data_IF_044688789034
#
_entry.id   IF_044688789034
#
_cell.length_a   1.000
_cell.length_b   1.000
_cell.length_c   1.000
_cell.angle_alpha   90.00
_cell.angle_beta   90.00
_cell.angle_gamma   90.00
#
_symmetry.space_group_name_H-M   'P 1'
#
loop_
_entity.id
_entity.type
_entity.pdbx_description
1 polymer ?
#
# COMPACT_ATOMS: atom_id res chain seq x y z
N UNK A 1 -15.73 3.38 -1.68
CA UNK A 1 -14.33 2.99 -2.18
C UNK A 1 -13.85 3.82 -2.90
N UNK A 2 -12.45 4.25 -3.16
CA UNK A 2 -12.41 5.60 -4.17
C UNK A 2 -12.14 4.98 -5.87
N UNK A 3 -12.56 5.29 -6.43
CA UNK A 3 -13.19 4.98 -7.87
C UNK A 3 -11.36 4.95 -8.44
N UNK A 4 -11.19 4.04 -9.33
CA UNK A 4 -10.03 3.80 -10.02
C UNK A 4 -9.98 3.90 -11.20
N UNK A 5 -9.04 3.17 -12.22
CA UNK A 5 -9.50 2.66 -13.70
C UNK A 5 -10.22 1.52 -13.72
N UNK A 6 -10.33 1.34 -14.81
CA UNK A 6 -11.18 -0.08 -16.10
C UNK A 6 -10.03 -1.23 -15.66
N UNK A 7 -10.15 -2.32 -15.70
CA UNK A 7 -8.97 -3.17 -15.72
C UNK A 7 -8.49 -3.64 -17.09
N UNK A 8 -9.28 -3.07 -18.14
CA UNK A 8 -8.15 -2.64 -19.59
C UNK A 8 -7.58 -1.89 -19.58
N UNK A 9 -7.62 -0.56 -18.85
CA UNK A 9 -6.66 0.52 -18.98
C UNK A 9 -5.71 0.26 -18.19
N UNK A 10 -5.40 -0.29 -16.61
CA UNK A 10 -4.49 -0.80 -16.16
C UNK A 10 -4.01 -2.05 -16.67
N UNK A 11 -4.72 -3.16 -17.71
CA UNK A 11 -3.45 -4.04 -18.41
C UNK A 11 -3.01 -3.63 -19.06
N UNK A 12 -3.36 -2.40 -20.37
CA UNK A 12 -2.45 -1.50 -20.95
C UNK A 12 -1.43 -0.82 -20.37
N UNK A 13 -1.29 -0.03 -19.32
CA UNK A 13 -0.31 0.30 -18.59
C UNK A 13 0.30 -0.53 -17.97
N UNK A 14 0.24 -1.37 -17.91
CA UNK A 14 1.21 -2.68 -16.90
C UNK A 14 1.71 -3.28 -18.53
N UNK A 15 1.67 -3.26 -19.35
CA UNK A 15 2.38 -4.29 -20.23
C UNK A 15 3.36 -2.82 -21.02
N UNK A 16 2.84 -1.72 -21.05
CA UNK A 16 3.51 0.02 -21.45
C UNK A 16 4.53 -0.46 -20.65
N UNK A 17 4.82 -0.70 -19.18
CA UNK A 17 5.50 -0.34 -17.88
C UNK A 17 6.37 -1.38 -18.45
N UNK A 18 5.53 -2.56 -18.28
CA UNK A 18 6.93 -3.72 -18.62
C UNK A 18 7.80 -3.40 -19.85
N UNK A 19 7.48 -2.48 -20.80
CA UNK A 19 8.50 -2.64 -21.89
C UNK A 19 9.47 -1.23 -21.65
N UNK A 20 8.68 -0.59 -20.66
CA UNK A 20 9.57 1.08 -20.60
C UNK A 20 10.54 0.45 -19.25
N UNK A 21 10.45 -0.23 -18.42
CA UNK A 21 11.52 -0.33 -17.39
C UNK A 21 12.84 -1.24 -17.20
N UNK A 22 13.81 -1.08 -16.71
CA UNK A 22 14.85 -1.47 -16.53
C UNK A 22 15.50 -1.78 -15.35
N UNK A 23 16.24 -2.65 -14.65
CA UNK A 23 16.48 -2.72 -13.65
C UNK A 23 18.20 -2.61 -13.93
N UNK A 24 19.28 -1.66 -12.93
CA UNK A 24 20.92 -1.70 -13.42
C UNK A 24 21.40 -2.21 -11.85
N UNK A 25 22.23 -3.14 -11.55
CA UNK A 25 23.01 -4.00 -10.67
C UNK A 25 24.47 -2.53 -10.75
N UNK A 26 24.07 -2.11 -9.41
CA UNK A 26 25.77 -0.91 -9.63
C UNK A 26 26.33 -0.84 -8.03
N UNK A 27 27.13 -0.47 -8.59
CA UNK A 27 28.39 -0.27 -7.13
C UNK A 27 27.52 1.33 -6.65
N UNK A 28 27.26 1.62 -5.61
CA UNK A 28 27.14 3.07 -4.96
C UNK A 28 28.83 4.46 -5.67
N UNK A 29 29.34 3.87 -5.48
CA UNK A 29 30.88 4.34 -6.29
C UNK A 29 30.60 4.49 -7.65
N UNK A 30 29.51 4.24 -8.34
CA UNK A 30 30.00 4.18 -9.73
C UNK A 30 28.35 4.99 -9.61
N UNK A 31 27.83 5.44 -9.06
CA UNK A 31 26.46 6.15 -8.81
C UNK A 31 26.84 7.66 -8.57
N UNK A 32 26.47 8.72 -9.06
CA UNK A 32 26.97 10.16 -9.22
C UNK A 32 25.53 11.18 -8.65
N UNK A 33 25.22 11.34 -7.95
CA UNK A 33 24.11 12.82 -8.12
C UNK A 33 24.68 14.03 -8.27
N UNK A 34 24.26 14.87 -9.48
CA UNK A 34 24.53 16.26 -9.77
C UNK A 34 23.38 16.98 -9.38
N UNK A 35 23.78 17.97 -9.33
CA UNK A 35 22.85 19.17 -9.29
C UNK A 35 22.54 19.80 -10.94
N UNK A 36 21.27 19.47 -11.74
CA UNK A 36 21.18 20.28 -12.65
C UNK A 36 20.05 21.15 -12.80
N UNK A 37 20.34 22.49 -12.68
CA UNK A 37 19.57 23.73 -12.12
C UNK A 37 18.86 23.75 -11.51
N UNK A 38 19.22 23.21 -9.81
CA UNK A 38 18.45 23.10 -9.16
C UNK A 38 17.46 21.55 -9.04
N UNK A 39 17.99 20.39 -9.41
CA UNK A 39 17.39 19.51 -9.68
C UNK A 39 18.72 18.12 -9.68
N UNK A 40 18.34 17.30 -8.37
CA UNK A 40 19.23 16.13 -8.14
C UNK A 40 18.70 14.80 -9.40
N UNK A 41 19.91 15.05 -10.28
CA UNK A 41 19.81 14.07 -11.36
C UNK A 41 20.61 12.77 -10.72
N UNK A 42 20.52 11.58 -10.97
CA UNK A 42 21.15 10.71 -10.92
C UNK A 42 22.22 9.57 -12.14
N UNK A 43 23.43 9.74 -12.10
CA UNK A 43 23.90 8.99 -13.07
C UNK A 43 24.63 7.52 -12.76
N UNK A 44 24.27 7.01 -13.81
CA UNK A 44 25.36 5.82 -13.22
C UNK A 44 26.31 5.43 -14.35
N UNK A 45 27.47 5.40 -13.57
CA UNK A 45 28.56 4.92 -14.54
C UNK A 45 29.17 3.97 -14.37
N UNK A 46 29.94 3.31 -15.94
CA UNK A 46 30.20 1.91 -16.19
C UNK A 46 31.84 2.28 -15.43
N UNK A 47 32.39 1.26 -16.02
CA UNK A 47 33.77 1.16 -15.48
C UNK A 47 34.58 2.36 -16.20
N UNK A 48 34.29 2.33 -17.24
CA UNK A 48 35.00 3.67 -18.13
C UNK A 48 34.63 5.03 -17.85
N UNK A 49 33.79 5.36 -16.96
CA UNK A 49 33.99 6.43 -16.08
C UNK A 49 32.81 6.96 -17.36
N UNK A 50 32.50 6.60 -17.69
CA UNK A 50 31.23 7.12 -18.73
C UNK A 50 29.38 6.55 -18.51
N UNK A 51 28.32 7.87 -18.18
CA UNK A 51 27.24 7.37 -18.00
C UNK A 51 26.92 5.61 -19.21
N UNK A 52 26.23 5.24 -18.13
CA UNK A 52 25.82 3.90 -18.69
C UNK A 52 24.78 3.86 -19.66
N UNK A 53 24.20 4.97 -19.19
CA UNK A 53 22.40 5.37 -19.77
C UNK A 53 22.31 7.40 -19.59
N UNK A 54 21.39 7.66 -20.21
CA UNK A 54 21.02 9.22 -19.52
C UNK A 54 20.83 9.57 -18.25
N UNK A 55 21.08 10.58 -17.89
CA UNK A 55 20.79 10.97 -16.56
C UNK A 55 19.45 10.61 -16.18
N UNK A 56 18.75 10.07 -15.09
CA UNK A 56 17.93 9.53 -14.43
C UNK A 56 17.29 10.89 -13.47
N UNK A 57 15.93 11.77 -13.94
CA UNK A 57 15.44 11.98 -12.80
C UNK A 57 14.93 11.06 -11.52
N UNK A 58 14.81 11.53 -10.36
CA UNK A 58 14.80 10.52 -9.05
C UNK A 58 13.49 11.02 -8.75
N UNK A 59 12.75 9.85 -8.76
CA UNK A 59 11.20 9.67 -7.96
C UNK A 59 11.62 9.53 -6.45
N UNK A 60 10.05 10.63 -5.66
CA UNK A 60 10.26 10.34 -4.18
C UNK A 60 10.63 9.32 -3.50
N UNK A 61 9.88 8.06 -4.01
CA UNK A 61 10.46 6.85 -3.90
C UNK A 61 12.03 6.39 -3.77
N UNK A 62 12.73 6.53 -4.73
CA UNK A 62 14.16 6.74 -4.46
C UNK A 62 14.93 7.79 -3.99
N UNK A 63 14.41 8.53 -3.48
CA UNK A 63 14.91 10.17 -2.99
C UNK A 63 14.92 9.19 -1.83
N UNK A 64 13.54 9.05 -0.99
CA UNK A 64 13.24 8.45 0.29
C UNK A 64 14.20 7.33 0.41
N UNK A 65 14.39 6.21 -0.19
CA UNK A 65 15.42 4.97 0.07
C UNK A 65 16.96 4.86 -0.15
N UNK A 66 17.30 6.26 -1.04
CA UNK A 66 18.49 6.81 -0.71
C UNK A 66 19.18 7.00 0.37
N UNK A 67 18.18 8.45 1.08
CA UNK A 67 17.78 8.96 2.20
C UNK A 67 18.31 8.01 3.07
N UNK A 68 17.47 6.88 3.77
CA UNK A 68 17.57 5.76 4.40
C UNK A 68 18.80 4.92 5.13
N UNK A 69 19.12 4.49 3.36
CA UNK A 69 20.58 3.83 2.92
C UNK A 69 21.73 4.63 3.74
N UNK A 70 21.81 6.01 3.61
CA UNK A 70 23.00 6.47 4.03
C UNK A 70 22.58 7.26 5.18
N UNK A 71 21.53 6.88 6.13
CA UNK A 71 21.04 7.45 7.26
C UNK A 71 20.91 8.68 7.65
N UNK A 72 20.47 9.24 6.27
CA UNK A 72 19.90 10.89 6.04
C UNK A 72 19.11 11.41 7.15
N UNK A 73 18.81 11.88 8.16
CA UNK A 73 17.17 12.27 8.88
C UNK A 73 16.72 12.92 7.40
N UNK A 74 15.19 12.10 7.05
CA UNK A 74 14.34 12.74 6.41
C UNK A 74 13.70 14.27 5.95
N UNK A 75 14.07 15.16 7.23
CA UNK A 75 13.90 16.25 7.29
C UNK A 75 14.96 17.02 6.74
N UNK A 76 16.08 16.51 6.79
CA UNK A 76 17.51 17.26 6.85
C UNK A 76 17.51 16.68 4.95
N UNK A 77 17.11 15.87 4.77
CA UNK A 77 17.20 15.83 3.31
C UNK A 77 16.42 16.32 2.40
N UNK A 78 15.43 16.58 2.79
CA UNK A 78 14.32 17.49 2.06
C UNK A 78 14.35 18.84 2.58
N UNK A 79 14.91 19.43 3.56
CA UNK A 79 15.74 20.79 2.98
C UNK A 79 16.28 21.07 2.44
N UNK A 80 18.11 20.01 2.21
CA UNK A 80 18.99 20.32 1.35
C UNK A 80 18.49 19.94 -0.55
N UNK A 81 17.56 19.24 -0.63
CA UNK A 81 16.56 19.18 -1.88
C UNK A 81 16.15 19.84 -2.32
N UNK A 82 15.57 20.90 -0.94
CA UNK A 82 14.40 22.02 -1.48
C UNK A 82 15.10 23.48 -1.04
N UNK A 83 16.81 23.60 -0.81
CA UNK A 83 17.20 24.65 -0.54
C UNK A 83 18.53 25.16 -1.34
N UNK A 84 19.57 23.50 -1.60
CA UNK A 84 20.68 23.27 -1.20
C UNK A 84 21.07 22.14 -2.62
N UNK A 85 20.48 21.61 -3.49
CA UNK A 85 20.72 20.73 -4.09
C UNK A 85 21.80 20.23 -4.66
N UNK A 86 23.15 20.95 -4.18
CA UNK A 86 24.65 20.93 -4.37
C UNK A 86 25.02 20.51 -3.20
N UNK A 87 24.81 20.99 -1.97
CA UNK A 87 24.74 20.40 -0.77
C UNK A 87 24.49 18.51 -0.42
N UNK A 88 23.21 18.42 -1.19
CA UNK A 88 22.75 17.13 -1.51
C UNK A 88 23.29 16.12 -2.04
N UNK A 89 23.40 16.68 -3.10
CA UNK A 89 24.11 15.43 -3.97
C UNK A 89 25.87 15.60 -3.73
N UNK A 90 26.72 16.30 -2.67
CA UNK A 90 28.24 16.65 -2.00
C UNK A 90 27.58 15.50 -0.80
N UNK A 91 26.57 15.23 -0.16
CA UNK A 91 26.76 14.62 0.68
C UNK A 91 26.50 13.21 0.49
N UNK A 92 25.48 13.01 -0.45
CA UNK A 92 25.02 11.49 -0.98
C UNK A 92 26.33 11.16 -1.85
N UNK A 93 27.16 11.84 -2.67
CA UNK A 93 27.97 11.46 -3.47
C UNK A 93 29.29 10.75 -2.64
N UNK A 94 29.60 11.57 -1.49
CA UNK A 94 30.76 11.45 -0.46
C UNK A 94 30.14 9.97 0.27
N UNK A 95 29.02 9.99 0.51
CA UNK A 95 29.03 8.61 1.20
C UNK A 95 28.92 7.56 0.52
N UNK A 96 28.25 7.27 -0.37
CA UNK A 96 28.55 6.84 -1.94
C UNK A 96 29.68 5.90 -1.85
N UNK A 97 30.70 6.93 -1.96
CA UNK A 97 32.30 6.75 -2.20
C UNK A 97 32.79 5.97 -1.06
N UNK A 98 32.53 6.57 0.43
CA UNK A 98 32.92 5.88 1.36
C UNK A 98 32.41 4.48 1.99
N UNK A 99 31.49 4.24 1.96
CA UNK A 99 31.22 2.66 2.38
C UNK A 99 30.55 2.18 0.67
N UNK A 100 31.46 1.74 -0.48
CA UNK A 100 30.76 0.83 -1.60
C UNK A 100 30.32 -0.09 -1.59
N UNK A 101 28.40 -0.30 -2.13
CA UNK A 101 27.80 -1.68 -1.81
C UNK A 101 26.98 -1.53 -2.98
N UNK A 102 26.61 -2.41 -3.45
CA UNK A 102 25.96 -3.05 -4.68
C UNK A 102 24.73 -2.60 -4.29
N UNK A 103 23.67 -1.85 -5.22
CA UNK A 103 22.48 -1.62 -5.49
C UNK A 103 21.67 -1.69 -6.65
N UNK A 104 21.15 -2.08 -6.82
CA UNK A 104 19.64 -2.28 -7.40
C UNK A 104 18.98 -1.18 -7.49
N UNK A 105 19.00 -0.46 -8.50
CA UNK A 105 18.14 0.87 -9.27
C UNK A 105 17.15 0.29 -10.31
N UNK A 106 15.88 0.30 -10.29
CA UNK A 106 14.79 0.02 -10.82
C UNK A 106 14.78 1.47 -11.83
N UNK A 107 14.51 1.17 -13.10
CA UNK A 107 13.83 2.39 -13.97
C UNK A 107 12.80 2.53 -14.58
N UNK A 108 12.39 3.21 -15.15
CA UNK A 108 11.37 3.55 -16.13
C UNK A 108 11.14 5.08 -16.70
N UNK A 109 10.74 5.04 -17.93
CA UNK A 109 10.74 6.26 -18.36
C UNK A 109 11.40 8.00 -18.29
N UNK A 110 13.12 7.27 -17.94
CA UNK A 110 13.92 7.76 -17.76
C UNK A 110 14.19 8.56 -16.27
N UNK A 111 13.13 7.59 -15.36
CA UNK A 111 12.97 7.99 -13.87
C UNK A 111 14.05 6.56 -13.00
N UNK A 112 14.91 7.27 -12.26
CA UNK A 112 14.97 6.40 -10.85
C UNK A 112 13.96 6.13 -10.05
N UNK A 113 13.06 5.13 -10.07
CA UNK A 113 11.92 4.60 -9.55
C UNK A 113 11.88 4.35 -8.02
N UNK A 114 13.26 3.62 -8.26
CA UNK A 114 13.82 2.98 -6.47
C UNK A 114 14.90 2.70 -6.63
N UNK A 115 15.30 2.72 -5.09
CA UNK A 115 16.94 2.11 -4.95
C UNK A 115 16.71 1.26 -3.95
N UNK A 116 17.02 -0.01 -4.40
CA UNK A 116 16.83 -1.60 -3.34
C UNK A 116 18.43 -2.19 -3.59
N UNK A 117 18.43 -2.98 -2.60
CA UNK A 117 19.53 -3.78 -2.09
C UNK A 117 19.42 -4.78 -3.23
N UNK A 118 20.93 -4.84 -3.53
CA UNK A 118 20.91 -5.97 -4.74
C UNK A 118 20.83 -7.61 -3.98
N UNK A 119 19.64 -8.28 -3.10
CA UNK A 119 19.30 -9.15 -2.91
C UNK A 119 17.49 -9.08 -3.42
N UNK A 120 16.97 -7.62 -3.36
CA UNK A 120 16.14 -7.21 -3.99
C UNK A 120 14.73 -8.27 -5.06
N UNK A 121 14.33 -9.43 -4.44
CA UNK A 121 13.75 -10.25 -5.57
C UNK A 121 12.24 -9.81 -5.71
N UNK A 122 12.82 -9.40 -7.75
CA UNK A 122 11.24 -8.67 -8.51
C UNK A 122 10.48 -9.42 -8.93
N UNK A 123 8.78 -8.76 -8.49
CA UNK A 123 7.89 -9.68 -8.35
C UNK A 123 7.27 -8.34 -8.85
N UNK A 124 7.22 -8.74 -10.83
CA UNK A 124 6.53 -7.27 -11.17
C UNK A 124 4.93 -7.54 -11.43
N UNK A 125 4.60 -6.43 -11.96
CA UNK A 125 2.97 -6.02 -11.99
C UNK A 125 2.24 -7.09 -12.65
N UNK A 126 3.39 -6.93 -13.97
CA UNK A 126 2.85 -8.23 -15.23
C UNK A 126 2.98 -9.57 -14.45
N UNK A 127 3.53 -10.20 -14.36
CA UNK A 127 3.50 -11.32 -13.00
C UNK A 127 2.33 -11.44 -12.06
N UNK A 128 1.58 -10.67 -11.66
CA UNK A 128 0.97 -10.58 -10.65
C UNK A 128 -0.53 -10.64 -11.80
N UNK A 129 -0.75 -9.85 -12.13
CA UNK A 129 -1.62 -9.59 -13.76
C UNK A 129 -1.73 -11.14 -13.74
N UNK A 130 -0.95 -11.58 -14.72
CA UNK A 130 -0.75 -12.66 -15.63
C UNK A 130 -1.16 -14.01 -14.42
N UNK A 131 -0.99 -14.01 -13.40
CA UNK A 131 -1.19 -14.91 -12.59
C UNK A 131 -3.00 -15.21 -11.89
N UNK A 132 -3.12 -13.65 -11.35
CA UNK A 132 -4.69 -13.21 -10.58
C UNK A 132 -5.69 -12.60 -11.57
N UNK A 133 -5.60 -12.57 -12.54
CA UNK A 133 -6.54 -11.89 -13.61
C UNK A 133 -7.32 -12.98 -14.41
N UNK A 134 -6.85 -14.51 -14.83
CA UNK A 134 -7.70 -15.73 -15.52
C UNK A 134 -8.09 -16.06 -14.01
N UNK A 135 -7.77 -16.26 -12.63
CA UNK A 135 -8.32 -16.64 -11.61
C UNK A 135 -9.72 -16.10 -11.40
N UNK A 136 -9.62 -14.37 -11.55
CA UNK A 136 -10.46 -13.52 -10.99
C UNK A 136 -11.84 -14.29 -12.33
N UNK A 137 -11.57 -14.06 -13.40
CA UNK A 137 -12.30 -14.16 -14.74
C UNK A 137 -13.04 -15.77 -14.86
N UNK A 138 -12.96 -16.52 -14.04
CA UNK A 138 -12.93 -18.20 -13.76
C UNK A 138 -14.15 -18.02 -12.77
N UNK A 139 -13.97 -16.48 -11.80
CA UNK A 139 -15.00 -16.76 -10.64
C UNK A 139 -16.45 -16.21 -11.17
N UNK A 140 -17.32 -17.05 -10.80
CA UNK A 140 -19.02 -16.29 -11.10
C UNK A 140 -19.28 -15.25 -10.30
N UNK A 141 -19.93 -14.29 -11.61
CA UNK A 141 -20.55 -12.98 -11.36
C UNK A 141 -19.39 -11.25 -10.76
N UNK A 142 -18.04 -12.40 -10.12
CA UNK A 142 -17.03 -11.26 -10.13
C UNK A 142 -16.71 -10.39 -11.13
N UNK A 143 -16.69 -9.29 -10.14
CA UNK A 143 -16.22 -7.87 -11.28
C UNK A 143 -15.34 -7.00 -10.67
N UNK A 144 -14.78 -6.32 -11.47
CA UNK A 144 -13.67 -5.74 -11.06
C UNK A 144 -14.09 -4.24 -10.65
N UNK A 145 -14.25 -3.71 -9.38
CA UNK A 145 -14.93 -2.57 -8.91
C UNK A 145 -13.78 -1.00 -8.93
N UNK A 146 -12.74 -1.27 -8.76
CA UNK A 146 -11.75 -0.50 -8.80
C UNK A 146 -10.38 -1.14 -8.78
N UNK A 147 -9.86 -0.17 -9.94
CA UNK A 147 -8.19 -0.70 -10.12
C UNK A 147 -7.31 0.45 -10.20
N UNK A 148 -6.05 0.48 -9.72
CA UNK A 148 -5.01 1.72 -9.80
C UNK A 148 -3.64 1.12 -10.26
N UNK A 149 -2.95 1.90 -10.52
CA UNK A 149 -1.75 1.71 -10.68
C UNK A 149 -1.13 2.88 -9.91
N UNK A 150 -0.43 3.29 -9.09
CA UNK A 150 0.11 4.69 -8.63
C UNK A 150 1.67 4.44 -9.22
N UNK A 151 2.70 5.30 -8.51
CA UNK A 151 4.17 5.41 -8.46
C UNK A 151 3.98 3.73 -7.80
N UNK A 152 3.60 3.95 -6.24
CA UNK A 152 4.37 2.86 -5.82
C UNK A 152 3.54 1.38 -5.94
N UNK A 153 2.27 1.36 -6.17
CA UNK A 153 1.62 0.07 -5.99
C UNK A 153 0.51 -0.17 -7.13
N UNK A 154 0.54 -1.12 -7.53
CA UNK A 154 -0.72 -1.94 -8.09
C UNK A 154 -1.97 -2.07 -7.15
N UNK A 155 -3.24 -1.28 -7.38
CA UNK A 155 -4.08 -2.23 -6.76
C UNK A 155 -5.54 -3.07 -7.72
N UNK A 156 -5.91 -3.66 -7.37
CA UNK A 156 -6.93 -4.72 -8.04
C UNK A 156 -7.70 -4.80 -6.75
N UNK A 157 -8.79 -4.23 -7.40
CA UNK A 157 -10.17 -4.63 -6.09
C UNK A 157 -11.57 -5.20 -6.67
N UNK A 158 -11.88 -6.32 -6.61
CA UNK A 158 -13.00 -6.95 -7.16
C UNK A 158 -13.83 -7.18 -6.09
N UNK A 159 -15.28 -7.15 -6.38
CA UNK A 159 -16.24 -7.51 -5.59
C UNK A 159 -16.99 -8.40 -6.04
N UNK A 160 -17.67 -9.78 -4.96
CA UNK A 160 -18.46 -10.78 -5.73
C UNK A 160 -19.82 -10.75 -4.96
N UNK A 161 -20.82 -10.05 -6.22
CA UNK A 161 -22.12 -10.38 -5.69
C UNK A 161 -23.23 -11.58 -5.04
N UNK A 162 -22.83 -12.51 -5.49
CA UNK A 162 -22.97 -13.90 -5.37
C UNK A 162 -22.60 -14.12 -3.20
N UNK A 163 -21.68 -13.81 -2.85
CA UNK A 163 -21.35 -13.53 -1.36
C UNK A 163 -22.27 -12.06 -0.74
N UNK A 164 -23.32 -12.28 -0.12
CA UNK A 164 -24.24 -10.88 -0.38
C UNK A 164 -24.66 -10.84 1.12
N UNK A 165 -24.49 -10.50 2.30
CA UNK A 165 -25.36 -10.53 3.77
C UNK A 165 -25.91 -9.20 4.03
N UNK A 166 -26.91 -8.72 4.79
CA UNK A 166 -27.47 -7.82 5.40
C UNK A 166 -26.74 -7.47 6.86
N UNK A 167 -26.18 -6.05 7.26
CA UNK A 167 -25.46 -6.06 8.66
C UNK A 167 -26.93 -5.46 9.68
N UNK A 168 -27.84 -4.77 8.77
CA UNK A 168 -28.83 -4.46 9.24
C UNK A 168 -29.83 -3.91 8.42
N UNK A 169 -30.88 -3.98 8.56
CA UNK A 169 -32.12 -3.66 7.27
C UNK A 169 -31.91 -2.81 6.03
N UNK A 170 -32.13 -2.98 4.97
CA UNK A 170 -31.25 -2.12 4.10
C UNK A 170 -30.12 -1.68 3.80
N UNK A 171 -29.00 -2.71 5.28
CA UNK A 171 -27.29 -2.33 5.05
C UNK A 171 -26.54 -3.36 4.44
N UNK A 172 -26.88 -3.61 3.12
CA UNK A 172 -26.39 -4.56 1.93
C UNK A 172 -24.80 -4.58 2.35
N UNK A 173 -24.05 -5.74 2.70
CA UNK A 173 -22.38 -5.90 2.14
C UNK A 173 -22.43 -6.85 1.04
N UNK A 174 -21.17 -6.65 -0.03
CA UNK A 174 -20.41 -8.16 -0.37
C UNK A 174 -19.50 -8.46 -0.40
N UNK A 175 -19.02 -9.62 -0.50
CA UNK A 175 -17.72 -10.01 -0.35
C UNK A 175 -17.14 -9.59 -1.31
N UNK A 176 -15.20 -9.05 -1.42
CA UNK A 176 -14.83 -9.08 -2.37
C UNK A 176 -13.18 -9.25 -1.69
N UNK A 177 -12.40 -8.84 -3.09
CA UNK A 177 -10.68 -8.83 -2.30
C UNK A 177 -9.95 -7.49 -3.10
N UNK A 178 -8.78 -7.65 -2.52
CA UNK A 178 -8.16 -6.67 -2.99
C UNK A 178 -6.85 -7.51 -3.07
N UNK A 179 -6.06 -7.41 -4.37
CA UNK A 179 -4.79 -7.84 -4.56
C UNK A 179 -3.80 -6.33 -4.64
N UNK A 180 -2.77 -6.19 -3.63
CA UNK A 180 -2.12 -5.30 -4.27
C UNK A 180 -0.63 -5.73 -4.08
N UNK A 181 0.39 -5.10 -5.29
CA UNK A 181 1.86 -4.97 -5.19
C UNK A 181 2.62 -4.28 -5.35
N UNK A 182 4.14 -4.06 -5.18
CA UNK A 182 5.09 -2.72 -4.81
C UNK A 182 5.91 -3.67 -5.78
N UNK A 183 6.59 -2.21 -7.08
CA UNK A 183 7.52 -2.78 -8.01
C UNK A 183 8.90 -1.83 -7.12
N UNK A 184 8.70 -1.08 -6.42
CA UNK A 184 9.17 -0.12 -5.65
C UNK A 184 10.20 -0.47 -4.32
N UNK A 185 9.47 -2.04 -3.90
CA UNK A 185 9.72 -1.90 -2.42
C UNK A 185 9.05 -1.23 -0.99
N UNK A 186 7.96 -0.85 -1.76
CA UNK A 186 7.09 -0.18 -0.46
C UNK A 186 6.29 -0.74 0.02
N UNK A 187 6.32 -2.55 -0.75
CA UNK A 187 5.47 -3.77 -0.07
C UNK A 187 5.52 -4.85 -0.52
N UNK A 188 5.23 -5.43 -0.28
CA UNK A 188 4.89 -7.22 -0.28
C UNK A 188 3.45 -7.16 -1.36
N UNK A 189 3.39 -8.40 -2.42
CA UNK A 189 2.30 -9.46 -2.74
C UNK A 189 1.17 -9.07 -1.65
N UNK A 190 0.28 -9.03 -1.38
CA UNK A 190 -0.86 -8.88 -0.79
C UNK A 190 -2.00 -9.36 -1.37
N UNK A 191 -2.61 -10.15 -0.86
CA UNK A 191 -4.00 -10.52 -1.11
C UNK A 191 -5.03 -10.41 0.29
N UNK A 192 -6.04 -9.92 0.23
CA UNK A 192 -7.00 -9.62 1.45
C UNK A 192 -8.38 -9.56 0.92
N UNK A 193 -9.04 -10.25 2.21
CA UNK A 193 -10.79 -9.78 1.99
C UNK A 193 -11.11 -8.32 1.63
N UNK A 194 -11.96 -8.24 1.04
CA UNK A 194 -12.57 -6.71 1.27
C UNK A 194 -14.28 -6.75 1.28
N UNK A 195 -14.58 -6.29 2.34
CA UNK A 195 -16.13 -6.45 2.02
C UNK A 195 -16.89 -4.80 1.95
N UNK A 196 -17.72 -4.37 0.63
CA UNK A 196 -18.36 -3.56 -0.22
C UNK A 196 -19.65 -3.48 0.26
N UNK A 197 -19.95 -2.00 0.99
CA UNK A 197 -20.86 -1.86 1.08
C UNK A 197 -21.99 -1.46 0.43
N UNK A 198 -23.07 -1.29 0.19
CA UNK A 198 -23.81 -0.77 -1.07
C UNK A 198 -24.41 0.16 -1.17
N UNK A 199 -24.75 0.71 0.36
CA UNK A 199 -25.37 2.23 0.59
C UNK A 199 -24.76 3.11 0.48
N UNK A 200 -23.22 3.20 0.80
CA UNK A 200 -22.21 4.17 0.76
C UNK A 200 -21.02 4.03 -0.81
N UNK A 201 -21.25 2.77 -1.09
CA UNK A 201 -20.27 2.17 -2.25
C UNK A 201 -18.36 2.18 -1.35
N UNK A 202 -18.54 1.91 -0.39
CA UNK A 202 -17.43 2.11 0.53
C UNK A 202 -16.84 0.60 0.33
N UNK A 203 -15.53 0.59 0.73
CA UNK A 203 -14.78 -0.49 0.93
C UNK A 203 -13.89 -0.54 2.10
N UNK A 204 -14.19 -1.22 3.30
CA UNK A 204 -13.62 -1.91 3.92
C UNK A 204 -12.61 -3.20 3.76
N UNK A 205 -11.37 -3.43 4.27
CA UNK A 205 -10.01 -4.07 3.89
C UNK A 205 -9.77 -4.61 4.74
N UNK A 206 -10.18 -5.98 5.03
CA UNK A 206 -10.10 -6.90 6.46
C UNK A 206 -8.51 -7.29 6.53
N UNK A 207 -8.18 -6.28 7.89
CA UNK A 207 -6.53 -6.62 8.10
C UNK A 207 -6.67 -7.40 9.66
N UNK A 208 -6.91 -8.73 9.31
CA UNK A 208 -7.07 -10.01 10.64
C UNK A 208 -5.42 -9.84 10.20
N UNK A 209 -4.85 -9.91 11.68
CA UNK A 209 -3.96 -11.10 11.91
C UNK A 209 -3.90 -12.18 11.57
N UNK A 210 -5.29 -13.09 11.26
CA UNK A 210 -5.22 -14.38 10.99
C UNK A 210 -5.44 -14.66 9.13
N UNK A 211 -5.44 -13.35 8.73
CA UNK A 211 -5.37 -13.19 7.05
C UNK A 211 -4.17 -13.06 6.83
N UNK A 212 -3.20 -12.14 7.66
CA UNK A 212 -2.20 -11.42 7.10
C UNK A 212 -1.04 -12.81 6.73
N UNK A 213 -1.42 -14.06 6.64
CA UNK A 213 -0.81 -15.57 6.08
C UNK A 213 -0.94 -15.21 4.54
N UNK A 214 -1.42 -13.53 3.95
CA UNK A 214 -1.26 -13.22 2.67
C UNK A 214 -0.23 -12.29 2.43
N UNK A 215 0.84 -12.19 3.00
CA UNK A 215 1.88 -11.66 2.85
C UNK A 215 2.56 -12.28 2.14
N UNK A 216 2.76 -12.43 1.01
CA UNK A 216 3.92 -13.50 0.17
C UNK A 216 4.83 -12.70 -0.31
N UNK A 217 5.36 -12.08 0.81
CA UNK A 217 6.27 -11.46 0.92
C UNK A 217 7.63 -12.55 0.83
N UNK A 218 8.72 -12.79 -0.11
CA UNK A 218 9.62 -13.63 0.14
C UNK A 218 10.21 -13.44 1.36
N UNK A 219 10.42 -14.17 2.49
CA UNK A 219 11.17 -13.82 3.47
C UNK A 219 12.45 -13.31 2.77
N UNK A 220 13.37 -12.24 3.69
CA UNK A 220 14.51 -11.58 3.62
C UNK A 220 15.09 -12.46 4.38
N UNK A 221 15.91 -13.75 3.94
CA UNK A 221 16.37 -14.27 4.29
C UNK A 221 17.88 -13.77 4.71
N UNK A 222 18.46 -14.02 5.62
CA UNK A 222 20.17 -12.88 6.16
C UNK A 222 20.84 -13.13 4.59
N UNK A 223 21.91 -12.14 5.04
CA UNK A 223 22.86 -12.38 4.02
C UNK A 223 23.56 -13.82 3.57
N UNK A 224 23.42 -14.95 4.66
CA UNK A 224 23.49 -16.10 4.46
C UNK A 224 22.96 -17.28 3.67
N UNK A 225 21.47 -16.76 3.46
CA UNK A 225 20.70 -17.65 2.37
C UNK A 225 21.14 -17.56 0.69
N UNK A 226 21.64 -16.20 0.26
CA UNK A 226 22.00 -15.94 -0.93
C UNK A 226 23.38 -16.83 -1.84
N UNK A 227 23.86 -16.69 -0.78
CA UNK A 227 25.34 -17.57 -0.92
C UNK A 227 25.19 -19.23 -1.32
N UNK A 228 24.21 -20.08 -0.75
CA UNK A 228 23.56 -21.52 -0.52
C UNK A 228 22.55 -22.12 -1.09
N UNK A 229 22.12 -21.21 -2.14
CA UNK A 229 21.18 -21.73 -3.48
C UNK A 229 21.64 -21.31 -4.23
N UNK A 230 21.60 -23.04 -5.09
CA UNK A 230 21.51 -23.12 -6.52
C UNK A 230 20.58 -22.05 -7.41
N UNK A 231 20.57 -21.95 -8.66
CA UNK A 231 19.60 -21.05 -9.77
C UNK A 231 18.14 -22.12 -9.79
N UNK A 232 18.41 -23.54 -9.27
CA UNK A 232 17.42 -24.36 -9.64
C UNK A 232 16.17 -24.48 -8.38
N UNK A 233 16.84 -24.04 -7.28
CA UNK A 233 16.84 -23.84 -5.56
C UNK A 233 15.73 -22.73 -5.72
N UNK A 234 16.14 -21.21 -6.47
CA UNK A 234 15.58 -20.12 -6.34
C UNK A 234 14.06 -20.30 -7.58
N UNK A 235 14.75 -20.84 -8.69
CA UNK A 235 13.70 -21.04 -9.92
C UNK A 235 12.10 -21.53 -9.27
N UNK A 236 12.76 -22.98 -8.30
CA UNK A 236 11.51 -23.56 -7.52
C UNK A 236 10.73 -22.88 -6.76
N UNK A 237 11.45 -21.93 -5.77
CA UNK A 237 11.00 -21.09 -4.61
C UNK A 237 9.88 -20.09 -5.50
N UNK A 238 10.73 -19.49 -6.67
CA UNK A 238 10.04 -18.54 -7.32
C UNK A 238 8.18 -18.92 -8.26
N UNK A 239 8.41 -20.51 -8.71
CA UNK A 239 7.35 -21.63 -8.80
C UNK A 239 6.39 -21.75 -7.94
N UNK A 240 7.06 -21.96 -6.12
CA UNK A 240 6.65 -22.00 -5.03
C UNK A 240 5.34 -21.14 -4.60
N UNK A 241 6.02 -19.91 -5.09
CA UNK A 241 5.76 -18.76 -4.81
C UNK A 241 4.13 -18.09 -5.11
N UNK A 242 4.45 -18.54 -6.79
CA UNK A 242 3.20 -18.47 -7.87
C UNK A 242 2.26 -19.68 -7.67
N UNK A 243 2.36 -20.43 -7.51
CA UNK A 243 0.86 -21.28 -6.66
C UNK A 243 0.86 -21.12 -5.52
N UNK A 244 1.32 -20.63 -4.20
CA UNK A 244 0.72 -20.15 -3.33
C UNK A 244 -0.20 -18.65 -3.50
N UNK A 245 0.10 -17.61 -4.54
CA UNK A 245 -0.31 -16.37 -4.72
C UNK A 245 -1.85 -17.06 -5.49
N UNK A 246 -2.12 -18.19 -6.41
CA UNK A 246 -3.02 -18.40 -6.98
C UNK A 246 -3.66 -19.38 -5.98
N UNK A 247 -3.11 -20.11 -4.86
CA UNK A 247 -4.44 -20.39 -4.08
C UNK A 247 -5.17 -20.17 -3.02
N UNK A 248 -4.05 -18.58 -2.41
CA UNK A 248 -4.39 -17.91 -1.91
C UNK A 248 -6.20 -16.58 -2.45
N UNK A 249 -5.23 -16.10 -3.85
CA UNK A 249 -6.59 -15.45 -4.91
C UNK A 249 -7.79 -15.88 -4.70
N UNK A 250 -7.87 -18.01 -5.13
CA UNK A 250 -8.92 -18.51 -4.91
C UNK A 250 -9.39 -18.80 -3.44
N UNK A 251 -8.47 -18.63 -1.93
CA UNK A 251 -9.35 -19.04 -1.11
C UNK A 251 -9.87 -17.47 -0.06
N UNK A 252 -9.69 -16.55 -1.40
CA UNK A 252 -9.91 -15.23 -0.78
C UNK A 252 -11.53 -14.37 -0.56
N UNK A 253 -12.07 -15.29 -1.31
CA UNK A 253 -13.17 -15.26 -1.45
C UNK A 253 -13.99 -16.33 -0.73
N UNK A 254 -13.95 -16.55 0.69
CA UNK A 254 -14.38 -17.75 1.62
C UNK A 254 -15.97 -17.04 2.58
N UNK A 255 -16.36 -17.90 1.86
CA UNK A 255 -17.90 -17.76 2.89
C UNK A 255 -18.06 -17.59 4.32
N UNK A 256 -17.40 -18.28 4.98
CA UNK A 256 -17.01 -18.53 6.43
C UNK A 256 -15.94 -17.25 7.03
N UNK A 257 -15.34 -16.83 6.44
CA UNK A 257 -14.80 -15.55 6.60
C UNK A 257 -15.50 -14.53 6.54
N UNK A 258 -16.29 -14.09 5.23
CA UNK A 258 -17.47 -13.47 5.26
C UNK A 258 -17.77 -13.16 6.17
N UNK A 259 -19.21 -14.00 6.39
CA UNK A 259 -19.70 -14.13 7.77
C UNK A 259 -19.37 -13.60 9.01
N UNK A 260 -17.93 -14.13 9.21
CA UNK A 260 -17.29 -13.86 10.72
C UNK A 260 -17.33 -12.32 10.47
N UNK A 261 -17.15 -11.75 9.08
CA UNK A 261 -16.40 -10.18 9.47
C UNK A 261 -18.09 -9.66 9.48
N UNK A 262 -18.94 -10.07 8.45
CA UNK A 262 -20.16 -9.34 8.97
C UNK A 262 -21.18 -9.72 10.19
N UNK A 263 -20.78 -11.00 10.94
CA UNK A 263 -20.99 -10.87 12.27
C UNK A 263 -20.30 -9.89 13.29
N UNK A 264 -19.27 -9.30 13.20
CA UNK A 264 -17.97 -8.64 13.69
C UNK A 264 -19.29 -7.01 13.56
N UNK A 265 -19.46 -6.76 12.50
CA UNK A 265 -19.92 -5.83 11.72
C UNK A 265 -21.71 -5.73 12.63
N UNK A 266 -22.37 -6.66 12.54
CA UNK A 266 -23.78 -6.33 13.30
C UNK A 266 -23.21 -6.23 14.90
N UNK A 267 -22.20 -7.47 15.31
CA UNK A 267 -21.90 -6.80 17.35
C UNK A 267 -21.40 -5.53 17.15
N UNK A 268 -20.85 -4.82 16.32
CA UNK A 268 -20.34 -3.13 16.73
C UNK A 268 -21.18 -2.04 16.23
N UNK A 269 -22.56 -2.54 15.59
CA UNK A 269 -23.68 -1.65 15.76
C UNK A 269 -24.18 -1.55 17.13
N UNK A 270 -24.21 -2.58 17.92
CA UNK A 270 -24.80 -1.90 19.72
C UNK A 270 -24.08 -1.54 20.05
N UNK A 271 -22.38 -1.38 19.80
CA UNK A 271 -21.53 -0.25 20.42
C UNK A 271 -21.91 0.79 20.00
N UNK A 272 -22.29 1.42 21.10
CA UNK A 272 -22.48 2.96 21.34
C UNK A 272 -21.54 4.08 21.56
N UNK A 273 -21.04 4.99 20.75
CA UNK A 273 -20.37 5.87 21.05
C UNK A 273 -21.00 7.09 22.00
N UNK A 274 -20.00 8.09 22.82
CA UNK A 274 -20.01 8.51 23.83
C UNK A 274 -20.62 9.89 23.24
N UNK A 275 -22.30 9.93 22.82
CA UNK A 275 -22.86 11.33 21.80
C UNK A 275 -22.43 12.29 22.54
N UNK A 276 -22.36 12.44 24.13
CA UNK A 276 -22.50 13.97 24.63
C UNK A 276 -20.99 14.67 23.98
N UNK A 277 -19.95 14.33 23.30
CA UNK A 277 -18.74 14.48 23.10
C UNK A 277 -18.00 13.98 21.98
N UNK A 278 -19.37 13.82 21.21
CA UNK A 278 -18.34 12.96 19.46
C UNK A 278 -17.66 13.66 18.62
N UNK A 279 -16.94 14.43 18.48
CA UNK A 279 -15.90 15.18 18.10
C UNK A 279 -14.63 14.67 18.60
N UNK A 280 -14.40 15.02 20.13
CA UNK A 280 -13.23 14.14 21.00
C UNK A 280 -12.75 12.68 20.91
N UNK A 281 -14.76 12.17 20.66
CA UNK A 281 -14.24 10.37 20.21
C UNK A 281 -13.56 10.58 19.37
N UNK A 282 -14.32 11.28 18.22
CA UNK A 282 -13.43 11.06 16.57
C UNK A 282 -11.96 11.40 16.58
N UNK A 283 -11.59 12.18 17.80
CA UNK A 283 -10.35 13.05 17.39
C UNK A 283 -9.50 12.00 17.82
N UNK A 284 -9.59 11.51 19.05
CA UNK A 284 -9.08 10.05 19.66
C UNK A 284 -8.58 8.95 19.18
N UNK A 285 -9.61 8.51 18.53
CA UNK A 285 -9.92 7.38 17.19
C UNK A 285 -8.97 7.92 16.13
N UNK A 286 -8.67 9.09 15.66
CA UNK A 286 -8.08 9.51 14.55
C UNK A 286 -6.23 9.41 15.15
N UNK A 287 -6.50 10.02 16.34
CA UNK A 287 -4.51 9.65 16.61
C UNK A 287 -4.47 8.55 16.86
N UNK A 288 -5.33 7.71 17.38
CA UNK A 288 -4.63 6.05 17.68
C UNK A 288 -4.66 5.76 16.27
N UNK A 289 -5.46 5.56 15.39
CA UNK A 289 -5.21 5.12 13.96
C UNK A 289 -4.21 5.59 12.63
N UNK A 290 -3.47 6.69 13.15
CA UNK A 290 -3.03 7.53 12.39
C UNK A 290 -3.36 8.08 11.08
N UNK A 291 -4.96 8.64 11.72
CA UNK A 291 -5.90 9.71 10.79
C UNK A 291 -5.43 10.66 11.04
N UNK A 292 -5.06 11.80 10.28
CA UNK A 292 -4.47 13.08 10.31
C UNK A 292 -6.21 13.81 10.63
N UNK A 293 -5.54 15.19 11.44
CA UNK A 293 -6.49 16.01 11.91
C UNK A 293 -7.55 16.51 11.00
N UNK A 294 -6.78 17.27 9.58
CA UNK A 294 -7.99 17.32 8.66
C UNK A 294 -8.61 16.09 7.92
N UNK A 295 -7.85 14.92 7.87
CA UNK A 295 -8.55 13.88 7.88
C UNK A 295 -9.73 13.59 8.46
N UNK A 296 -9.45 13.45 10.12
CA UNK A 296 -10.61 13.63 11.01
C UNK A 296 -11.66 14.28 11.32
N UNK A 297 -11.82 15.31 10.73
CA UNK A 297 -12.82 16.66 10.34
C UNK A 297 -13.63 15.81 9.18
N UNK A 298 -13.03 15.56 8.39
CA UNK A 298 -14.46 15.11 7.18
C UNK A 298 -14.39 13.57 7.74
N UNK A 299 -14.03 12.58 8.35
CA UNK A 299 -14.09 11.36 9.21
C UNK A 299 -15.64 11.99 10.00
N UNK A 300 -15.35 13.17 10.87
CA UNK A 300 -16.58 13.23 11.61
C UNK A 300 -17.58 14.15 10.87
N UNK A 301 -17.35 14.46 9.94
CA UNK A 301 -18.67 15.49 8.58
C UNK A 301 -19.72 13.97 8.22
N UNK A 302 -18.94 12.52 8.07
CA UNK A 302 -19.36 11.42 7.42
C UNK A 302 -20.04 10.87 8.71
N UNK A 303 -19.98 11.16 9.63
CA UNK A 303 -20.08 10.48 11.08
C UNK A 303 -21.76 11.14 11.05
N UNK A 304 -21.77 12.43 11.36
CA UNK A 304 -22.63 13.22 11.67
C UNK A 304 -23.43 12.76 10.31
N UNK A 305 -23.33 13.31 9.13
CA UNK A 305 -24.01 12.97 7.86
C UNK A 305 -24.72 11.32 7.99
N UNK A 306 -24.49 10.30 8.23
CA UNK A 306 -24.68 9.16 8.40
C UNK A 306 -25.50 8.89 9.63
N UNK A 307 -25.84 9.64 10.71
CA UNK A 307 -26.34 9.64 11.62
C UNK A 307 -26.02 8.30 12.73
N UNK A 308 -24.93 7.45 12.48
CA UNK A 308 -24.59 6.40 13.02
C UNK A 308 -23.44 6.11 14.32
N UNK A 309 -24.22 7.10 15.52
CA UNK A 309 -23.10 7.07 16.54
C UNK A 309 -22.93 5.51 17.06
N UNK A 310 -21.98 4.68 16.32
CA UNK A 310 -21.71 2.74 16.74
C UNK A 310 -20.78 3.28 16.40
N UNK A 311 -19.98 2.27 16.91
CA UNK A 311 -18.33 1.85 16.65
C UNK A 311 -18.02 1.47 15.05
N UNK A 312 -19.89 0.52 14.74
CA UNK A 312 -19.88 0.63 13.03
C UNK A 312 -19.71 2.21 12.33
N UNK A 313 -20.25 2.92 12.60
CA UNK A 313 -21.13 3.99 11.98
C UNK A 313 -19.30 4.79 11.98
N UNK A 314 -18.80 4.93 13.10
CA UNK A 314 -17.45 5.48 13.13
C UNK A 314 -16.12 4.84 11.87
N UNK A 315 -16.40 3.39 11.98
CA UNK A 315 -15.54 2.59 11.38
C UNK A 315 -16.05 3.08 9.51
N UNK A 316 -17.24 2.80 9.56
CA UNK A 316 -17.60 3.09 7.95
C UNK A 316 -17.14 4.92 7.49
N UNK A 317 -17.76 5.79 8.44
CA UNK A 317 -16.89 6.82 8.39
C UNK A 317 -15.77 7.62 7.89
N UNK A 318 -15.04 6.37 8.55
CA UNK A 318 -13.54 6.38 7.84
C UNK A 318 -13.37 5.80 6.65
N UNK A 319 -14.16 4.58 6.51
CA UNK A 319 -13.90 3.83 5.19
C UNK A 319 -14.89 4.70 3.89
N UNK A 320 -15.54 5.68 4.19
CA UNK A 320 -16.38 6.73 3.44
C UNK A 320 -15.61 7.76 2.58
N UNK A 321 -15.09 8.26 3.94
CA UNK A 321 -13.75 9.41 3.74
C UNK A 321 -12.69 9.03 2.80
N UNK A 322 -12.53 7.85 2.56
CA UNK A 322 -11.49 7.45 1.84
C UNK A 322 -12.13 7.49 0.37
N UNK A 323 -12.98 8.03 -0.28
CA UNK A 323 -13.47 8.68 -1.23
C UNK A 323 -13.17 9.88 -1.68
N UNK A 324 -13.02 10.84 -0.66
CA UNK A 324 -12.88 12.08 -0.69
C UNK A 324 -11.63 12.32 -0.89
N UNK A 325 -10.23 11.84 -0.32
CA UNK A 325 -8.82 11.41 -0.30
C UNK A 325 -8.41 11.56 -1.75
N UNK A 326 -7.41 12.14 -2.78
CA UNK A 326 -6.73 12.64 -3.49
C UNK A 326 -5.68 11.40 -3.44
N UNK A 327 -4.81 11.13 -3.08
CA UNK A 327 -3.97 10.35 -2.85
C UNK A 327 -4.26 8.59 -3.23
N UNK A 328 -4.57 8.16 -3.93
CA UNK A 328 -5.26 6.15 -3.87
C UNK A 328 -4.62 5.57 -2.81
N UNK A 329 -3.40 5.38 -2.54
CA UNK A 329 -3.09 4.76 -1.43
C UNK A 329 -2.74 5.10 -0.27
N UNK A 330 -3.21 6.18 0.25
CA UNK A 330 -4.13 6.58 1.26
C UNK A 330 -5.52 6.76 1.48
N UNK A 331 -6.06 6.21 0.29
CA UNK A 331 -7.82 5.79 0.03
C UNK A 331 -7.43 4.33 0.60
N UNK A 332 -6.98 3.96 0.22
CA UNK A 332 -6.83 2.52 0.18
C UNK A 332 -6.14 2.19 2.09
N UNK A 333 -5.19 2.92 2.14
CA UNK A 333 -4.54 2.47 3.97
C UNK A 333 -6.12 2.96 4.60
N UNK A 334 -6.80 4.19 4.60
CA UNK A 334 -8.05 4.35 5.42
C UNK A 334 -9.32 2.97 5.05
N UNK A 335 -9.63 2.68 4.37
CA UNK A 335 -10.28 1.32 3.83
C UNK A 335 -9.60 0.14 4.97
N UNK A 336 -8.24 -0.01 5.27
CA UNK A 336 -8.02 -0.80 5.85
C UNK A 336 -8.25 -0.49 7.88
N UNK A 337 -7.96 1.14 7.83
CA UNK A 337 -7.66 1.79 9.10
C UNK A 337 -9.48 1.22 9.35
N UNK A 338 -10.32 1.99 8.56
CA UNK A 338 -11.89 1.27 8.89
C UNK A 338 -12.01 0.13 10.12
N UNK A 339 -11.57 -1.12 8.96
CA UNK A 339 -11.44 -2.36 9.71
C UNK A 339 -10.51 -2.65 10.98
N UNK A 340 -9.85 -1.99 11.03
CA UNK A 340 -9.12 -1.65 12.79
C UNK A 340 -9.70 -1.16 13.18
N UNK A 341 -10.51 0.42 13.40
CA UNK A 341 -10.77 0.90 13.87
C UNK A 341 -12.57 -0.11 14.45
N UNK A 342 -12.85 -0.52 13.61
CA UNK A 342 -14.16 -1.93 13.64
C UNK A 342 -14.13 -2.52 14.70
N UNK A 343 -12.31 -3.21 14.85
CA UNK A 343 -11.98 -4.41 15.63
C UNK A 343 -10.96 -4.27 16.34
N UNK A 344 -10.53 -2.69 17.28
CA UNK A 344 -10.08 -2.15 18.36
C UNK A 344 -10.20 -2.84 19.70
N UNK A 345 -9.32 -3.24 20.40
CA UNK A 345 -9.93 -4.09 21.69
C UNK A 345 -10.57 -3.00 22.51
N UNK A 346 -11.84 -3.80 23.25
CA UNK A 346 -12.48 -3.15 24.47
C UNK A 346 -11.44 -2.04 25.19
N UNK A 347 -10.06 -2.23 25.74
CA UNK A 347 -9.76 -1.26 26.41
C UNK A 347 -9.42 -0.08 25.88
N UNK A 348 -9.32 -0.01 24.82
CA UNK A 348 -8.77 1.43 23.54
C UNK A 348 -10.17 1.88 23.73
N UNK A 349 -11.17 1.15 23.17
CA UNK A 349 -12.55 1.52 23.05
C UNK A 349 -13.15 2.64 24.32
N UNK A 350 -12.99 1.93 25.51
CA UNK A 350 -13.44 2.39 26.64
C UNK A 350 -12.70 4.20 26.80
N UNK A 351 -11.25 3.83 26.37
CA UNK A 351 -10.12 4.92 26.66
C UNK A 351 -10.44 6.38 25.85
N UNK A 352 -11.26 5.74 24.25
CA UNK A 352 -11.67 6.90 23.44
C UNK A 352 -13.07 7.03 23.97
N UNK A 353 -13.70 6.59 24.18
CA UNK A 353 -15.11 6.81 24.34
C UNK A 353 -15.21 7.34 25.43
N UNK A 354 -14.76 6.93 26.37
CA UNK A 354 -14.60 8.13 27.96
C UNK A 354 -13.89 9.43 28.11
N UNK A 355 -13.44 9.99 27.18
CA UNK A 355 -12.93 11.07 26.58
C UNK A 355 -14.06 12.44 27.47
N UNK A 356 -13.94 12.88 28.85
CA UNK A 356 -14.77 14.00 29.09
C UNK A 356 -14.22 15.06 28.47
N UNK A 357 -15.02 16.29 28.03
CA UNK A 357 -14.62 17.13 27.90
C UNK A 357 -13.45 18.30 28.39
N UNK A 358 -12.20 17.79 28.52
CA UNK A 358 -10.90 18.33 29.37
C UNK A 358 -11.50 19.95 28.90
N UNK A 359 -12.27 20.77 29.87
CA UNK A 359 -12.49 22.05 29.39
C UNK A 359 -11.28 22.80 29.17
N UNK A 360 -11.37 23.79 27.85
CA UNK A 360 -11.02 25.04 27.10
C UNK A 360 -9.87 25.86 28.04
#
# INVERSE_FOLDING_TARGET
MKTGRTIQEIGSEILRQSQAKEDYLVNTNSIVMEDWDGRPMLHLRGESGLDLIEPLEIQQTAHRQIGDYLGIPRKYYDRMMDSDVGLLSCNVNRWFQREPEQRMIRTMDGRARAFLSNRYRRIDNLDIARVTLPIIGEMPEAHYESCQLTEDFLYIKVVNPRLTAEVAPGDIVQAGIIISNSETGQGSVCVQPLVYRLVCRNGMVVNDAKTRRTHLGRASNTEEDFMVYSQETLAADDKAFILKLQDTVRAAINEVQFAQVVDKMRETKEIKLNTANIPSVVKMASANFGITEAESEGVFQHLIQDADYTLFGLANAVTRYSQDVENYDRATKLEEIGYSVMTMSPELFRRINQVTSMAA
#
